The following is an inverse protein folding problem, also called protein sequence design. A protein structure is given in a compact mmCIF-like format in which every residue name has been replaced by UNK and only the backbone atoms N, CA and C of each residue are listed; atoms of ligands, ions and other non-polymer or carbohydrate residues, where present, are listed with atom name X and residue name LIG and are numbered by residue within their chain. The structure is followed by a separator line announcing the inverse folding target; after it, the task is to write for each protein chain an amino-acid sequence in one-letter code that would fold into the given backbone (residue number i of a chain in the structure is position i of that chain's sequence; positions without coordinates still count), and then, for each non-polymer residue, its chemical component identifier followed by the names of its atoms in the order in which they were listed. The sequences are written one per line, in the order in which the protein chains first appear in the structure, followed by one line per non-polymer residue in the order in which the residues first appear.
data_IF_119587952705
#
_entry.id   IF_119587952705
#
_cell.length_a   1.000
_cell.length_b   1.000
_cell.length_c   1.000
_cell.angle_alpha   90.00
_cell.angle_beta   90.00
_cell.angle_gamma   90.00
#
_symmetry.space_group_name_H-M   'P 1'
#
loop_
_entity.id
_entity.type
_entity.pdbx_description
1 polymer ?
#
# COMPACT_ATOMS: atom_id res chain seq x y z
N UNK A 1 33.00 -49.56 19.50
CA UNK A 1 31.36 -49.61 18.74
C UNK A 1 31.20 -48.29 20.08
N UNK A 2 31.24 -48.32 21.51
CA UNK A 2 30.19 -46.87 22.32
C UNK A 2 30.53 -45.95 22.30
N UNK A 3 32.17 -45.62 21.65
CA UNK A 3 32.21 -44.37 21.74
C UNK A 3 32.05 -43.01 20.77
N UNK A 4 31.48 -44.05 19.79
CA UNK A 4 31.59 -43.60 18.67
C UNK A 4 29.94 -43.23 18.56
N UNK A 5 29.13 -43.61 19.34
CA UNK A 5 28.02 -43.54 19.61
C UNK A 5 27.69 -42.64 20.71
N UNK A 6 28.40 -42.52 21.56
CA UNK A 6 27.91 -41.48 22.31
C UNK A 6 29.31 -40.20 21.81
N UNK A 7 29.88 -40.00 20.97
CA UNK A 7 30.07 -38.94 19.68
C UNK A 7 28.61 -38.34 19.08
N UNK A 8 28.43 -39.13 18.42
CA UNK A 8 27.02 -38.79 17.85
C UNK A 8 25.46 -38.49 18.30
N UNK A 9 25.53 -38.73 19.60
CA UNK A 9 24.23 -38.18 21.10
C UNK A 9 24.80 -36.68 21.04
N UNK A 10 26.54 -36.50 21.40
CA UNK A 10 26.82 -35.27 21.87
C UNK A 10 26.88 -34.16 20.72
N UNK A 11 27.09 -34.40 19.35
CA UNK A 11 27.18 -33.42 18.65
C UNK A 11 25.43 -33.35 18.33
N UNK A 12 24.35 -33.79 18.44
CA UNK A 12 23.04 -33.81 18.21
C UNK A 12 22.41 -33.12 19.50
N UNK A 13 22.93 -32.70 20.65
CA UNK A 13 22.66 -32.21 21.29
C UNK A 13 23.73 -30.56 21.39
N UNK A 14 24.67 -30.62 20.71
CA UNK A 14 25.30 -29.50 20.71
C UNK A 14 24.87 -28.39 19.40
N UNK A 15 24.04 -29.36 18.57
CA UNK A 15 23.76 -28.78 17.43
C UNK A 15 22.80 -27.27 18.10
N UNK A 16 23.67 -26.12 17.13
CA UNK A 16 23.29 -24.42 17.35
C UNK A 16 21.39 -24.83 17.40
N UNK A 17 20.84 -24.22 18.04
CA UNK A 17 18.99 -24.24 18.15
C UNK A 17 19.06 -23.51 17.01
N UNK A 18 18.66 -24.06 15.61
CA UNK A 18 17.64 -23.30 14.52
C UNK A 18 16.64 -22.80 14.57
N UNK A 19 17.20 -21.32 15.00
CA UNK A 19 16.11 -20.46 15.39
C UNK A 19 16.26 -18.87 15.99
N UNK A 20 17.62 -18.60 15.36
CA UNK A 20 17.82 -17.05 15.69
C UNK A 20 16.63 -16.02 14.93
N UNK A 21 15.62 -16.47 14.10
CA UNK A 21 14.61 -15.69 13.72
C UNK A 21 13.25 -15.94 14.74
N UNK A 22 13.48 -17.68 15.00
CA UNK A 22 12.55 -17.40 16.27
C UNK A 22 12.27 -16.80 17.56
N UNK A 23 13.75 -16.88 17.95
CA UNK A 23 13.86 -15.88 19.44
C UNK A 23 13.61 -14.51 19.02
N UNK A 24 13.69 -13.66 17.89
CA UNK A 24 13.63 -12.70 17.87
C UNK A 24 11.77 -12.28 17.68
N UNK A 25 11.33 -13.43 17.09
CA UNK A 25 9.65 -13.23 16.87
C UNK A 25 9.01 -14.12 18.23
N UNK A 26 9.66 -14.54 18.99
CA UNK A 26 9.11 -15.29 20.52
C UNK A 26 8.69 -14.66 21.65
N UNK A 27 9.20 -13.14 20.75
CA UNK A 27 9.17 -12.17 23.07
C UNK A 27 8.09 -11.43 22.83
N UNK A 28 7.45 -10.66 23.61
CA UNK A 28 5.95 -10.12 23.66
C UNK A 28 5.58 -9.27 22.09
N UNK A 29 6.63 -8.75 21.21
CA UNK A 29 5.89 -8.19 20.26
C UNK A 29 5.70 -9.20 18.84
N UNK A 30 6.35 -10.18 19.06
CA UNK A 30 6.40 -11.34 18.06
C UNK A 30 5.04 -11.72 17.96
N UNK A 31 4.59 -12.35 19.79
CA UNK A 31 3.04 -12.60 19.97
C UNK A 31 2.35 -11.81 19.21
N UNK A 32 2.12 -10.54 19.22
CA UNK A 32 1.48 -9.49 18.78
C UNK A 32 1.21 -9.72 17.01
N UNK A 33 2.42 -9.70 16.66
CA UNK A 33 2.69 -9.41 15.36
C UNK A 33 1.77 -10.88 14.74
N UNK A 34 2.28 -12.06 15.18
CA UNK A 34 1.53 -13.27 15.01
C UNK A 34 -0.15 -13.33 14.88
N UNK A 35 -0.45 -12.25 16.07
CA UNK A 35 -1.80 -12.29 16.29
C UNK A 35 -2.70 -11.38 15.34
N UNK A 36 -1.75 -10.47 14.80
CA UNK A 36 -2.30 -9.30 13.35
C UNK A 36 -2.02 -9.41 12.57
N UNK A 37 -1.21 -11.13 11.71
CA UNK A 37 -0.69 -11.67 10.71
C UNK A 37 -2.01 -12.47 10.44
N UNK A 38 -2.26 -13.00 12.01
CA UNK A 38 -3.64 -13.88 11.90
C UNK A 38 -5.13 -13.86 11.40
N UNK A 39 -5.17 -12.23 12.04
CA UNK A 39 -6.34 -11.48 11.38
C UNK A 39 -6.59 -10.93 10.61
N UNK A 40 -5.08 -10.58 9.54
CA UNK A 40 -5.41 -10.40 8.40
C UNK A 40 -5.48 -11.36 7.76
N UNK A 41 -4.62 -12.56 7.71
CA UNK A 41 -5.08 -13.87 6.82
C UNK A 41 -6.63 -14.35 7.04
N UNK A 42 -7.07 -14.33 8.47
CA UNK A 42 -8.73 -14.58 8.32
C UNK A 42 -9.37 -13.37 7.17
N UNK A 43 -8.73 -12.27 7.53
CA UNK A 43 -9.96 -11.16 6.62
C UNK A 43 -9.97 -11.44 5.25
N UNK A 44 -8.38 -11.73 4.65
CA UNK A 44 -7.66 -11.53 3.29
C UNK A 44 -8.37 -12.49 2.34
N UNK A 45 -9.04 -13.86 2.43
CA UNK A 45 -9.87 -14.39 1.63
C UNK A 45 -11.26 -13.62 1.13
N UNK A 46 -11.86 -12.98 2.30
CA UNK A 46 -13.29 -12.11 2.23
C UNK A 46 -13.15 -11.00 1.62
N UNK A 47 -11.97 -10.37 1.62
CA UNK A 47 -11.63 -9.30 1.26
C UNK A 47 -11.15 -9.21 -0.61
N UNK A 48 -10.54 -10.41 -0.66
CA UNK A 48 -10.35 -10.80 -2.12
C UNK A 48 -11.92 -11.01 -2.86
N UNK A 49 -12.54 -11.81 -2.17
CA UNK A 49 -13.81 -12.06 -2.91
C UNK A 49 -14.61 -10.35 -3.08
N UNK A 50 -14.65 -9.64 -1.95
CA UNK A 50 -15.41 -8.20 -2.14
C UNK A 50 -14.54 -7.29 -3.09
N UNK A 51 -13.41 -7.68 -3.30
CA UNK A 51 -12.32 -7.21 -4.57
C UNK A 51 -12.87 -7.54 -5.86
N UNK A 52 -12.37 -8.77 -6.13
CA UNK A 52 -12.97 -9.11 -7.46
C UNK A 52 -14.27 -9.38 -7.80
N UNK A 53 -15.48 -9.34 -6.93
CA UNK A 53 -16.61 -9.05 -7.19
C UNK A 53 -17.35 -7.93 -7.14
N UNK A 54 -17.03 -7.08 -6.25
CA UNK A 54 -17.40 -5.87 -5.79
C UNK A 54 -16.31 -4.70 -6.48
N UNK A 55 -15.36 -4.53 -6.00
CA UNK A 55 -15.00 -2.99 -6.63
C UNK A 55 -14.54 -3.40 -8.13
N UNK A 56 -14.02 -4.54 -8.42
CA UNK A 56 -13.19 -4.63 -9.57
C UNK A 56 -14.27 -4.11 -11.15
N UNK A 57 -15.12 -4.74 -10.62
CA UNK A 57 -16.31 -4.43 -12.29
C UNK A 57 -16.47 -2.70 -11.90
N UNK A 58 -16.71 -2.33 -10.97
CA UNK A 58 -17.27 -1.01 -10.94
C UNK A 58 -15.82 -0.06 -11.73
N UNK A 59 -14.92 -0.87 -10.92
CA UNK A 59 -13.33 0.20 -11.60
C UNK A 59 -13.50 -0.26 -13.50
N UNK A 60 -13.81 -1.82 -13.55
CA UNK A 60 -13.28 -1.82 -15.02
C UNK A 60 -14.75 -1.51 -15.65
N UNK A 61 -16.22 -1.33 -15.38
CA UNK A 61 -16.80 -0.39 -15.90
C UNK A 61 -16.85 1.27 -16.31
N UNK A 62 -15.86 1.55 -15.03
CA UNK A 62 -15.59 3.14 -15.19
C UNK A 62 -14.11 3.24 -16.11
N UNK A 63 -13.70 2.29 -16.10
CA UNK A 63 -12.11 2.11 -17.52
C UNK A 63 -13.02 1.95 -19.04
N UNK A 64 -14.06 1.27 -18.92
CA UNK A 64 -14.53 1.07 -20.33
C UNK A 64 -15.27 2.28 -20.48
N UNK A 65 -16.26 3.30 -19.59
CA UNK A 65 -16.62 4.50 -19.67
C UNK A 65 -15.79 5.69 -20.15
N UNK A 66 -14.56 5.44 -19.64
CA UNK A 66 -13.76 6.53 -20.52
C UNK A 66 -12.76 6.33 -22.01
N UNK A 67 -13.03 4.58 -22.22
CA UNK A 67 -12.63 4.69 -23.66
C UNK A 67 -13.70 4.42 -24.70
N UNK A 68 -13.19 5.08 -26.23
CA UNK A 68 -14.62 4.08 -26.83
C UNK A 68 -14.76 2.33 -27.62
N UNK A 69 -15.37 2.37 -26.84
CA UNK A 69 -15.83 0.57 -26.83
C UNK A 69 -16.73 0.88 -27.74
N UNK A 70 -17.22 -0.05 -29.20
CA UNK A 70 -17.37 -0.97 -29.72
C UNK A 70 -17.10 -2.36 -29.47
N UNK A 71 -16.77 -3.42 -30.41
CA UNK A 71 -16.81 -4.46 -30.55
C UNK A 71 -14.77 -4.85 -29.70
N UNK A 72 -14.41 -3.62 -29.99
CA UNK A 72 -12.97 -3.84 -29.34
C UNK A 72 -12.56 -2.42 -28.81
N UNK A 73 -11.64 -2.64 -27.86
CA UNK A 73 -11.11 -1.79 -27.16
C UNK A 73 -10.51 -0.44 -27.92
N UNK A 74 -11.16 0.42 -27.78
CA UNK A 74 -10.63 1.78 -28.85
C UNK A 74 -9.62 2.83 -28.36
N UNK A 75 -9.48 4.26 -28.42
CA UNK A 75 -8.90 5.38 -27.51
C UNK A 75 -9.18 5.91 -26.44
N UNK A 76 -8.66 6.46 -25.42
CA UNK A 76 -8.80 6.94 -24.59
C UNK A 76 -9.54 8.22 -25.13
N UNK A 77 -11.05 8.60 -24.66
CA UNK A 77 -12.02 9.49 -24.79
C UNK A 77 -12.50 10.57 -23.70
N UNK A 78 -11.47 10.28 -22.09
CA UNK A 78 -11.69 10.90 -21.39
C UNK A 78 -13.48 10.98 -21.27
N UNK A 79 -13.72 12.20 -20.42
CA UNK A 79 -15.26 12.69 -19.69
C UNK A 79 -15.99 13.10 -21.34
N UNK A 80 -15.79 12.38 -22.25
CA UNK A 80 -16.45 12.50 -23.78
C UNK A 80 -17.72 11.94 -23.63
N UNK A 81 -17.91 10.46 -23.22
CA UNK A 81 -19.01 9.84 -22.70
C UNK A 81 -19.92 10.42 -21.95
N UNK A 82 -19.51 10.93 -20.78
CA UNK A 82 -19.84 11.57 -20.13
C UNK A 82 -20.76 12.37 -19.82
N UNK A 83 -20.32 13.84 -20.73
CA UNK A 83 -20.79 15.18 -21.50
C UNK A 83 -21.30 14.56 -22.09
N UNK A 84 -21.61 13.60 -23.28
CA UNK A 84 -22.63 13.63 -24.43
C UNK A 84 -24.08 12.74 -23.80
N UNK A 85 -23.59 12.32 -22.56
CA UNK A 85 -25.23 11.66 -22.05
C UNK A 85 -25.89 12.65 -21.13
N UNK A 86 -25.13 13.39 -20.42
CA UNK A 86 -25.66 14.53 -19.30
C UNK A 86 -25.89 15.81 -19.64
N UNK A 87 -24.76 16.00 -20.89
CA UNK A 87 -25.36 17.47 -21.24
C UNK A 87 -24.85 18.34 -20.77
N UNK A 88 -25.17 19.60 -20.26
CA UNK A 88 -24.86 21.06 -19.89
C UNK A 88 -24.90 20.72 -18.30
N UNK A 89 -25.77 19.68 -17.88
CA UNK A 89 -25.65 18.78 -16.37
C UNK A 89 -24.64 18.32 -16.04
N UNK A 90 -23.26 17.96 -16.71
CA UNK A 90 -22.06 17.40 -16.93
C UNK A 90 -21.31 18.73 -16.03
N UNK A 91 -21.67 20.01 -16.96
CA UNK A 91 -20.83 21.09 -16.12
C UNK A 91 -21.17 21.31 -14.67
N UNK A 92 -22.10 21.58 -14.24
CA UNK A 92 -22.80 21.79 -13.62
C UNK A 92 -22.54 20.81 -11.86
N UNK A 93 -22.35 19.63 -12.17
CA UNK A 93 -22.42 18.37 -11.38
C UNK A 93 -20.64 18.59 -11.15
N UNK A 94 -19.63 18.73 -12.12
CA UNK A 94 -18.32 18.60 -11.69
C UNK A 94 -17.93 19.93 -11.07
N UNK A 95 -18.19 21.17 -12.00
CA UNK A 95 -18.38 22.20 -10.86
C UNK A 95 -18.85 22.63 -9.44
N UNK A 96 -19.97 21.84 -9.10
CA UNK A 96 -19.99 21.31 -7.77
C UNK A 96 -19.21 20.46 -7.13
N UNK A 97 -18.78 19.42 -7.24
CA UNK A 97 -17.89 18.52 -7.30
C UNK A 97 -16.41 19.08 -6.82
N UNK A 98 -16.00 20.28 -7.15
CA UNK A 98 -15.05 21.12 -7.70
C UNK A 98 -14.86 21.65 -6.26
N UNK A 99 -15.73 22.38 -6.47
CA UNK A 99 -16.78 23.42 -4.94
C UNK A 99 -16.42 22.77 -3.59
N UNK A 100 -16.85 21.82 -3.74
CA UNK A 100 -17.01 20.56 -2.57
C UNK A 100 -15.61 20.48 -2.01
N UNK A 101 -14.84 19.96 -2.91
CA UNK A 101 -13.75 19.67 -2.45
C UNK A 101 -13.12 21.00 -2.43
N UNK A 102 -12.87 21.82 -2.99
CA UNK A 102 -12.33 23.10 -2.77
C UNK A 102 -12.20 23.49 -1.14
N UNK A 103 -13.76 23.56 -0.67
CA UNK A 103 -14.27 23.94 0.37
C UNK A 103 -13.67 22.20 2.05
N UNK A 104 -13.96 21.46 1.03
CA UNK A 104 -13.25 20.44 2.33
C UNK A 104 -11.90 20.86 2.72
N UNK A 105 -11.16 20.94 1.22
CA UNK A 105 -9.79 21.32 1.37
C UNK A 105 -8.92 23.00 2.21
N UNK A 106 -9.75 23.41 1.87
CA UNK A 106 -10.10 24.87 2.84
C UNK A 106 -10.15 24.46 4.52
N UNK A 107 -11.23 23.88 4.48
CA UNK A 107 -12.40 23.58 6.06
C UNK A 107 -10.30 22.94 6.55
N UNK A 108 -10.13 21.61 6.10
CA UNK A 108 -9.29 20.34 6.52
C UNK A 108 -7.88 21.60 6.94
N UNK A 109 -7.48 22.65 5.81
CA UNK A 109 -6.32 22.84 6.24
C UNK A 109 -6.62 24.32 6.91
N UNK A 110 -7.80 24.85 7.55
CA UNK A 110 -7.92 26.03 8.44
C UNK A 110 -7.88 25.00 9.82
N UNK A 111 -8.06 23.79 10.13
CA UNK A 111 -8.11 22.90 11.25
C UNK A 111 -6.63 22.44 11.68
N UNK A 112 -6.06 22.14 10.31
CA UNK A 112 -4.57 21.39 10.76
C UNK A 112 -3.59 23.05 11.23
N UNK A 113 -4.12 24.15 10.47
CA UNK A 113 -3.34 25.16 10.96
C UNK A 113 -3.55 25.53 12.53
N UNK A 114 -4.82 25.58 12.57
CA UNK A 114 -5.06 25.83 14.15
C UNK A 114 -4.30 25.11 15.06
N UNK A 115 -4.96 23.94 14.67
CA UNK A 115 -4.26 22.76 15.79
C UNK A 115 -2.67 22.61 16.29
N UNK A 116 -1.78 22.85 14.70
CA UNK A 116 -0.46 23.23 14.84
C UNK A 116 0.09 24.36 15.48
N UNK A 117 -0.66 25.44 15.56
CA UNK A 117 -0.58 26.47 16.42
C UNK A 117 -0.50 26.40 17.60
N UNK A 118 -1.86 25.62 18.31
CA UNK A 118 -1.94 25.76 19.83
C UNK A 118 -1.49 24.18 19.96
N UNK A 119 -0.30 23.78 18.98
CA UNK A 119 0.26 22.22 19.95
C UNK A 119 1.87 22.97 19.35
N UNK A 120 2.18 23.80 19.19
CA UNK A 120 3.82 23.81 18.24
C UNK A 120 3.90 22.97 17.48
N UNK A 121 3.09 22.34 16.75
CA UNK A 121 3.70 21.25 16.03
C UNK A 121 4.19 21.71 14.60
N UNK A 122 4.88 21.09 14.10
CA UNK A 122 4.99 21.26 12.07
C UNK A 122 4.60 20.70 11.20
N UNK A 123 3.21 21.37 10.64
CA UNK A 123 2.03 20.83 10.03
C UNK A 123 2.74 20.42 8.40
N UNK A 124 3.73 20.93 8.16
CA UNK A 124 4.43 20.95 6.61
C UNK A 124 4.92 19.23 6.42
N UNK A 125 5.79 18.74 7.79
CA UNK A 125 6.19 17.19 7.25
C UNK A 125 5.02 16.22 7.09
N UNK A 126 3.45 16.45 7.89
CA UNK A 126 2.92 15.65 7.84
C UNK A 126 1.91 15.49 6.48
N UNK A 127 1.82 17.22 6.05
CA UNK A 127 1.37 17.33 4.79
C UNK A 127 2.09 17.17 3.28
N UNK A 128 3.71 17.10 3.73
CA UNK A 128 4.60 16.28 2.79
C UNK A 128 4.77 14.55 2.78
N UNK A 129 4.19 14.14 3.80
CA UNK A 129 4.18 12.74 3.74
C UNK A 129 2.79 12.03 3.10
N UNK A 130 1.69 13.46 3.61
CA UNK A 130 0.37 13.05 2.73
C UNK A 130 0.59 13.04 1.40
N UNK A 131 1.37 13.90 0.56
CA UNK A 131 1.45 14.20 -0.10
C UNK A 131 2.08 13.43 -1.45
N UNK A 132 3.59 12.45 -0.70
CA UNK A 132 4.31 11.54 -1.15
C UNK A 132 3.10 10.30 -1.21
N UNK A 133 2.35 9.91 -0.59
CA UNK A 133 1.28 9.13 -0.52
C UNK A 133 0.25 9.44 -1.25
N UNK A 134 -0.48 10.45 -1.79
CA UNK A 134 -1.07 10.71 -2.72
C UNK A 134 -0.93 10.49 -4.46
N UNK A 135 0.89 10.81 -4.40
CA UNK A 135 1.46 11.19 -5.79
C UNK A 135 1.59 9.31 -5.75
N UNK A 136 1.94 8.33 -4.76
CA UNK A 136 2.00 6.74 -5.00
C UNK A 136 0.74 6.62 -5.43
N UNK A 137 -0.64 7.23 -4.96
CA UNK A 137 -1.49 6.53 -5.49
C UNK A 137 -1.86 7.16 -6.89
N UNK A 138 -1.47 7.92 -7.39
CA UNK A 138 -1.54 8.62 -8.50
C UNK A 138 -0.71 7.81 -9.81
N UNK A 139 0.24 7.61 -8.97
CA UNK A 139 1.55 6.32 -10.10
C UNK A 139 0.71 4.73 -10.36
N UNK A 140 0.26 4.31 -8.47
CA UNK A 140 -0.46 3.26 -8.84
C UNK A 140 -1.63 3.18 -9.99
N UNK A 141 -2.22 4.00 -9.64
CA UNK A 141 -3.67 4.17 -10.70
C UNK A 141 -3.05 4.30 -12.63
N UNK A 142 -2.16 4.88 -12.83
CA UNK A 142 -1.19 4.75 -13.64
C UNK A 142 -0.95 3.85 -14.42
N UNK A 143 0.16 2.93 -13.41
CA UNK A 143 0.04 1.57 -13.89
C UNK A 143 -0.71 0.56 -14.23
N UNK A 144 -2.28 0.57 -13.59
CA UNK A 144 -3.21 0.05 -14.02
C UNK A 144 -3.65 0.27 -14.81
N UNK A 145 -4.26 1.85 -15.41
CA UNK A 145 -4.53 2.58 -16.59
C UNK A 145 -3.60 1.69 -18.12
N UNK A 146 -2.30 1.54 -17.56
CA UNK A 146 -1.33 1.35 -18.52
C UNK A 146 -1.17 -0.42 -18.73
N UNK A 147 -1.38 -1.12 -17.83
CA UNK A 147 -1.65 -2.37 -17.66
C UNK A 147 -2.92 -2.80 -18.28
N UNK A 148 -4.30 -2.55 -18.04
CA UNK A 148 -5.65 -2.98 -18.59
C UNK A 148 -5.07 -2.95 -20.54
N UNK A 149 -4.58 -2.26 -21.27
CA UNK A 149 -4.50 -2.35 -22.98
C UNK A 149 -3.75 -3.69 -23.21
N UNK A 150 -2.94 -3.79 -21.99
CA UNK A 150 -1.85 -5.06 -22.49
C UNK A 150 -2.57 -6.23 -21.89
N UNK A 151 -3.39 -6.46 -21.03
CA UNK A 151 -3.95 -7.62 -20.54
C UNK A 151 -5.12 -8.02 -21.57
N UNK A 152 -5.91 -7.02 -21.67
CA UNK A 152 -7.42 -6.94 -22.84
C UNK A 152 -6.73 -7.43 -24.53
N UNK A 153 -5.63 -7.06 -24.34
CA UNK A 153 -4.58 -7.26 -25.65
C UNK A 153 -4.50 -9.01 -25.86
N UNK A 154 -4.07 -9.73 -24.81
CA UNK A 154 -4.30 -11.00 -25.28
C UNK A 154 -5.01 -11.64 -25.81
N UNK A 155 -7.01 -11.32 -25.66
CA UNK A 155 -7.91 -12.02 -26.16
C UNK A 155 -6.96 -11.71 -28.16
N UNK A 156 -6.42 -10.50 -28.46
CA UNK A 156 -6.07 -10.68 -29.78
C UNK A 156 -4.94 -11.52 -30.48
N UNK A 157 -4.17 -11.75 -29.20
CA UNK A 157 -3.03 -12.56 -29.20
C UNK A 157 -3.39 -13.80 -29.47
N UNK A 158 -4.23 -14.66 -28.68
CA UNK A 158 -4.68 -15.93 -29.02
C UNK A 158 -5.50 -16.19 -29.87
N UNK A 159 -5.73 -15.41 -30.90
CA UNK A 159 -6.25 -15.74 -31.84
C UNK A 159 -5.73 -16.76 -33.11
N UNK A 160 -6.13 -17.54 -33.41
CA UNK A 160 -5.94 -18.73 -34.46
C UNK A 160 -4.79 -19.92 -33.69
N UNK A 161 -4.50 -19.51 -32.71
CA UNK A 161 -3.41 -20.28 -31.60
C UNK A 161 -4.18 -21.16 -30.88
N UNK A 162 -3.31 -22.59 -30.78
CA UNK A 162 -4.16 -23.51 -29.93
C UNK A 162 -4.00 -22.66 -28.16
N UNK A 163 -5.87 -22.98 -27.84
CA UNK A 163 -5.42 -22.07 -26.31
C UNK A 163 -5.29 -23.34 -25.36
N UNK A 164 -4.06 -23.03 -24.74
CA UNK A 164 -3.67 -23.78 -23.52
C UNK A 164 -2.99 -23.18 -22.41
N UNK A 165 -3.28 -23.45 -21.06
CA UNK A 165 -2.91 -22.90 -20.01
C UNK A 165 -1.27 -21.90 -19.95
N UNK A 166 -0.54 -22.46 -20.91
CA UNK A 166 0.93 -22.18 -20.31
C UNK A 166 1.02 -21.13 -22.10
N UNK A 167 0.38 -21.11 -22.90
CA UNK A 167 0.48 -19.72 -23.72
C UNK A 167 -0.65 -18.51 -22.95
N UNK A 168 -1.43 -18.59 -22.23
CA UNK A 168 -2.32 -17.89 -21.44
C UNK A 168 -1.39 -16.97 -20.17
N UNK A 169 -0.64 -18.16 -19.65
CA UNK A 169 0.50 -17.86 -19.01
C UNK A 169 1.52 -16.74 -19.21
N UNK A 170 2.49 -17.24 -20.40
CA UNK A 170 3.43 -16.61 -21.30
C UNK A 170 3.06 -15.01 -21.89
N UNK A 171 2.12 -15.09 -22.15
CA UNK A 171 1.26 -13.78 -22.45
C UNK A 171 0.54 -13.23 -21.52
N UNK A 172 0.24 -13.37 -20.10
CA UNK A 172 0.20 -12.80 -19.34
C UNK A 172 1.30 -11.80 -18.48
N UNK A 173 2.20 -12.91 -18.42
CA UNK A 173 3.93 -12.58 -17.99
C UNK A 173 4.07 -11.56 -18.83
N UNK A 174 4.26 -11.49 -20.81
CA UNK A 174 4.45 -10.25 -21.29
C UNK A 174 3.68 -9.24 -21.18
N UNK A 175 2.34 -9.43 -20.73
CA UNK A 175 1.72 -7.81 -20.66
C UNK A 175 2.18 -7.39 -19.13
N UNK A 176 2.72 -8.07 -18.37
CA UNK A 176 3.20 -7.49 -17.07
C UNK A 176 4.56 -6.78 -17.26
N UNK A 177 5.25 -7.57 -18.32
CA UNK A 177 6.79 -6.88 -18.55
C UNK A 177 6.26 -5.75 -19.92
N UNK A 178 5.64 -5.82 -20.58
CA UNK A 178 5.57 -4.84 -21.73
C UNK A 178 6.09 -3.25 -21.40
N UNK A 179 6.87 -3.08 -22.78
CA UNK A 179 7.88 -1.75 -22.31
C UNK A 179 7.01 -0.36 -21.76
N UNK A 180 6.12 -0.23 -21.80
CA UNK A 180 4.53 0.60 -21.62
C UNK A 180 4.48 0.20 -19.85
N UNK A 181 4.44 -1.14 -19.36
CA UNK A 181 4.38 -1.05 -17.95
C UNK A 181 5.12 -1.74 -17.25
N UNK A 182 6.14 -2.00 -17.42
CA UNK A 182 7.13 -1.83 -16.47
C UNK A 182 7.89 -0.41 -15.50
N UNK A 183 8.13 0.41 -16.64
CA UNK A 183 8.53 1.28 -15.82
C UNK A 183 7.66 1.91 -15.13
N UNK A 184 6.00 1.93 -15.50
CA UNK A 184 5.07 2.56 -14.39
C UNK A 184 5.04 1.69 -13.70
N UNK A 185 5.26 0.69 -13.57
CA UNK A 185 5.26 -0.13 -12.03
C UNK A 185 6.34 -0.26 -11.08
N UNK A 186 7.50 0.03 -11.56
CA UNK A 186 8.97 0.62 -10.98
C UNK A 186 8.81 2.12 -10.18
N UNK A 187 8.11 2.92 -10.89
CA UNK A 187 8.35 4.22 -10.49
C UNK A 187 6.92 4.58 -9.92
N UNK A 188 6.07 3.27 -9.63
CA UNK A 188 4.80 3.43 -8.45
C UNK A 188 5.69 2.66 -7.00
N UNK A 189 5.87 1.66 -7.22
CA UNK A 189 6.79 0.84 -6.09
C UNK A 189 7.89 1.38 -5.59
N UNK A 190 8.70 2.58 -6.33
CA UNK A 190 9.75 3.00 -5.72
C UNK A 190 9.05 4.35 -5.11
N UNK A 191 8.39 5.35 -5.63
CA UNK A 191 7.75 6.20 -4.50
C UNK A 191 6.71 5.83 -3.61
N UNK A 192 5.98 4.35 -3.94
CA UNK A 192 5.91 3.88 -2.25
C UNK A 192 6.64 3.41 -0.97
N UNK A 193 7.78 2.93 -2.02
CA UNK A 193 8.63 2.49 -1.15
C UNK A 193 9.45 3.58 -0.06
N UNK A 194 9.61 4.61 -1.08
CA UNK A 194 10.47 6.18 -0.13
C UNK A 194 9.42 6.84 0.56
N UNK A 195 7.92 6.68 0.06
CA UNK A 195 7.04 7.62 0.99
C UNK A 195 6.77 6.48 2.30
N UNK A 196 6.90 5.17 2.21
CA UNK A 196 6.53 4.42 3.64
C UNK A 196 7.93 4.18 4.59
N UNK A 197 9.12 4.19 4.24
CA UNK A 197 10.41 4.07 4.72
C UNK A 197 10.89 5.78 5.39
N UNK A 198 10.06 6.53 4.08
CA UNK A 198 10.04 8.52 5.06
C UNK A 198 9.08 8.16 6.18
N UNK A 199 7.74 7.48 6.31
CA UNK A 199 7.11 7.76 6.81
C UNK A 199 7.36 6.68 8.58
N UNK A 200 7.90 5.67 8.36
CA UNK A 200 8.59 4.42 8.90
C UNK A 200 9.70 5.68 9.91
N UNK A 201 10.76 6.62 9.12
CA UNK A 201 11.85 7.22 9.73
C UNK A 201 11.20 8.31 11.18
N UNK A 202 10.44 8.95 10.03
CA UNK A 202 9.37 9.58 10.74
C UNK A 202 9.41 9.81 12.12
N UNK A 203 8.39 8.22 12.09
CA UNK A 203 7.70 7.48 13.29
C UNK A 203 8.76 7.35 14.09
N UNK A 204 9.77 6.79 13.61
CA UNK A 204 10.80 6.18 14.55
C UNK A 204 11.62 7.52 15.60
N UNK A 205 11.84 8.46 14.64
CA UNK A 205 12.76 9.55 15.58
C UNK A 205 11.74 10.26 16.36
N UNK A 206 10.24 10.37 15.90
CA UNK A 206 9.25 11.10 16.84
C UNK A 206 9.36 10.16 18.09
N UNK A 207 9.22 8.65 18.54
CA UNK A 207 9.33 8.20 19.58
C UNK A 207 10.38 8.02 20.20
N UNK A 208 11.39 8.34 19.69
CA UNK A 208 13.00 8.30 20.43
C UNK A 208 12.73 9.77 21.20
N UNK A 209 12.14 10.02 20.80
CA UNK A 209 12.40 11.97 21.22
C UNK A 209 11.55 11.72 22.34
N UNK A 210 10.14 11.59 22.16
CA UNK A 210 9.42 11.39 23.27
C UNK A 210 9.30 10.02 24.26
N UNK A 211 10.01 9.21 24.43
CA UNK A 211 10.82 8.48 25.65
C UNK A 211 11.58 9.33 26.45
N UNK A 212 12.76 9.64 25.51
CA UNK A 212 13.88 10.61 26.34
C UNK A 212 13.13 11.86 27.41
N UNK A 213 12.06 12.19 26.90
CA UNK A 213 11.77 13.59 27.44
C UNK A 213 11.00 12.89 28.80
N UNK A 214 10.01 11.94 28.40
CA UNK A 214 9.49 11.43 29.62
C UNK A 214 9.97 10.79 30.71
N UNK A 215 11.62 10.40 30.81
CA UNK A 215 12.50 9.47 31.04
C UNK A 215 13.19 10.79 32.05
N UNK A 216 13.52 11.74 31.26
CA UNK A 216 13.82 13.05 32.00
C UNK A 216 12.69 13.88 32.82
N UNK A 217 11.70 13.81 32.49
CA UNK A 217 10.37 14.24 33.40
C UNK A 217 10.46 13.39 34.67
N UNK A 218 10.41 12.10 34.59
CA UNK A 218 10.15 11.01 35.81
C UNK A 218 11.86 11.29 36.85
N UNK A 219 12.67 11.58 36.22
CA UNK A 219 14.30 11.76 36.53
C UNK A 219 14.20 13.34 37.64
N UNK A 220 13.15 13.97 37.18
CA UNK A 220 13.63 15.63 37.98
C UNK A 220 12.47 15.13 38.70
N UNK A 221 11.39 15.07 38.72
CA UNK A 221 10.04 14.57 39.25
C UNK A 221 9.89 14.02 40.34
N UNK A 222 10.71 12.75 40.66
CA UNK A 222 10.91 11.73 41.64
C UNK A 222 12.34 11.74 42.41
N UNK A 223 12.60 12.53 43.65
CA UNK A 223 14.49 12.28 43.73
C UNK A 223 13.97 11.45 45.13
N UNK A 224 13.31 10.83 45.72
CA UNK A 224 13.38 9.80 46.73
C UNK A 224 13.04 8.52 46.05
N UNK A 225 13.65 7.58 45.32
CA UNK A 225 13.86 6.03 46.34
C UNK A 225 15.23 5.80 46.76
N UNK A 226 15.14 6.16 48.61
CA UNK A 226 16.05 5.24 48.82
C UNK A 226 16.00 3.78 49.26
N UNK A 227 16.57 3.01 48.93
CA UNK A 227 16.94 1.79 49.19
C UNK A 227 16.65 1.45 50.26
N UNK A 228 15.63 0.31 50.71
CA UNK A 228 15.68 -0.66 51.61
C UNK A 228 16.28 -1.62 51.66
N UNK A 229 17.43 -1.44 52.39
CA UNK A 229 18.19 -3.23 52.76
C UNK A 229 17.00 -4.45 52.85
#
# INVERSE_FOLDING_TARGET
MQQVDRSVERAKREAPPNGGLQKLLSGRRGRRLREYLTGYLMILPSSVLIFTIGLFPVGFALYVSLHKWKIKHGPFVGLKNFASAIDALAYVMIFGVAVGLAYLAIRTAREILHKAREHNERPWIHLLLGSLHAGSVILFLRYVVVLAPEVLGIADKVKGLERSRELFLQLMVEALRAESVWPAFLQWITIFTLAWVFAFYLNRVRFSNENSSLLNFKSQTWPYYVRKT
#
